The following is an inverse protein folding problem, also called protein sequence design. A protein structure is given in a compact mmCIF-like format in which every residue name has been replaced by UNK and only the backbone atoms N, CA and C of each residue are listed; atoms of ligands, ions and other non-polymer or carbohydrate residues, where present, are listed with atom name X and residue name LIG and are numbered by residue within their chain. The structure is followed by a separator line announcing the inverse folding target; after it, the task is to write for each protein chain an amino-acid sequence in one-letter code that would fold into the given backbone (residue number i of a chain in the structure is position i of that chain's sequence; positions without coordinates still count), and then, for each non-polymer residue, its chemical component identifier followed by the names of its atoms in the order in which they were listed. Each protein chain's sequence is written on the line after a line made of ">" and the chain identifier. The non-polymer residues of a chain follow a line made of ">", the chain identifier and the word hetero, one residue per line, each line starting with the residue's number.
data_IF_941421293773
#
_entry.id   IF_941421293773
#
_cell.length_a   1.000
_cell.length_b   1.000
_cell.length_c   1.000
_cell.angle_alpha   90.00
_cell.angle_beta   90.00
_cell.angle_gamma   90.00
#
_symmetry.space_group_name_H-M   'P 1'
#
loop_
_entity.id
_entity.type
_entity.pdbx_description
1 polymer ?
#
# COMPACT_ATOMS: atom_id res chain seq x y z
N UNK A 1 7.38 -8.87 4.13
CA UNK A 1 7.09 -7.73 3.18
C UNK A 1 6.50 -6.60 4.44
N UNK A 2 5.53 -6.85 4.99
CA UNK A 2 4.61 -5.94 5.71
C UNK A 2 5.51 -5.14 6.63
N UNK A 3 6.06 -5.47 6.87
CA UNK A 3 7.07 -4.48 7.98
C UNK A 3 8.27 -3.44 7.34
N UNK A 4 8.40 -4.20 6.00
CA UNK A 4 9.16 -3.11 5.49
C UNK A 4 8.65 -1.79 4.36
N UNK A 5 7.21 -2.37 4.51
CA UNK A 5 6.27 -1.50 3.88
C UNK A 5 5.58 -0.29 4.61
N UNK A 6 5.45 -0.69 6.12
CA UNK A 6 5.48 0.25 7.55
C UNK A 6 6.20 1.18 7.24
N UNK A 7 7.45 1.46 6.73
CA UNK A 7 8.35 2.38 7.04
C UNK A 7 8.57 3.05 4.99
N UNK A 8 7.88 2.52 4.71
CA UNK A 8 7.93 2.92 3.22
C UNK A 8 7.09 4.14 3.46
N UNK A 9 6.34 4.39 4.06
CA UNK A 9 4.85 5.39 4.41
C UNK A 9 4.64 6.56 5.34
N UNK A 10 5.96 6.89 5.38
CA UNK A 10 6.70 7.78 6.54
C UNK A 10 5.15 9.43 6.50
N UNK A 11 4.67 9.34 5.64
CA UNK A 11 3.11 10.08 5.65
C UNK A 11 2.18 9.84 6.31
N UNK A 12 1.93 8.55 6.02
CA UNK A 12 1.02 7.32 6.73
C UNK A 12 1.37 7.56 8.64
N UNK A 13 2.39 7.49 9.01
CA UNK A 13 2.74 7.07 10.06
C UNK A 13 2.56 9.14 10.95
N UNK A 14 3.04 10.01 10.19
CA UNK A 14 2.35 10.84 10.15
C UNK A 14 1.01 11.48 10.68
N UNK A 15 0.43 10.72 10.30
CA UNK A 15 -1.36 10.59 10.30
C UNK A 15 -1.80 10.11 11.16
N UNK A 16 -1.27 8.66 11.83
CA UNK A 16 -1.16 8.02 13.30
C UNK A 16 -1.28 6.57 12.61
N UNK A 17 -0.65 6.13 11.82
CA UNK A 17 -0.68 4.78 11.09
C UNK A 17 0.71 4.15 12.57
N UNK A 18 -0.12 2.68 12.47
CA UNK A 18 0.64 1.74 13.65
C UNK A 18 0.49 0.37 13.02
N UNK A 19 -0.12 -0.47 12.51
CA UNK A 19 0.18 -1.03 11.53
C UNK A 19 -0.53 -1.37 9.68
N UNK A 20 -0.18 -2.14 9.11
CA UNK A 20 -0.50 -2.50 7.65
C UNK A 20 -1.38 -3.75 7.61
N UNK A 21 -2.19 -4.07 7.10
CA UNK A 21 -2.91 -5.32 6.69
C UNK A 21 -3.00 -5.41 5.09
N UNK A 22 -3.07 -6.49 4.25
CA UNK A 22 -2.98 -6.45 3.17
C UNK A 22 -4.46 -7.39 2.58
N UNK A 23 -4.89 -7.33 1.66
CA UNK A 23 -6.05 -8.32 0.75
C UNK A 23 -5.31 -8.43 -0.82
N UNK A 24 -5.19 -9.77 -1.48
CA UNK A 24 -5.17 -9.93 -2.90
C UNK A 24 -6.12 -9.85 -3.16
N UNK A 25 -6.55 -8.76 -3.85
CA UNK A 25 -7.84 -8.58 -4.95
C UNK A 25 -7.90 -9.44 -6.12
N UNK A 26 -6.60 -9.84 -6.84
CA UNK A 26 -6.16 -10.55 -8.05
C UNK A 26 -5.05 -10.90 -8.22
N UNK A 27 -4.91 -12.40 -8.82
CA UNK A 27 -3.42 -12.40 -9.70
C UNK A 27 -3.74 -12.91 -11.06
N UNK A 28 -2.90 -12.22 -11.98
CA UNK A 28 -3.05 -12.44 -12.96
C UNK A 28 -1.74 -13.16 -13.51
N UNK A 29 -1.57 -13.86 -14.98
CA UNK A 29 -0.76 -14.05 -15.59
C UNK A 29 -0.15 -13.28 -16.90
N UNK A 30 0.47 -12.51 -16.63
CA UNK A 30 1.08 -11.82 -17.99
C UNK A 30 1.64 -12.64 -19.07
N UNK A 31 2.67 -13.66 -18.72
CA UNK A 31 3.78 -14.25 -19.45
C UNK A 31 4.24 -15.19 -18.05
N UNK A 32 4.83 -15.87 -19.34
CA UNK A 32 5.57 -17.11 -18.81
C UNK A 32 6.27 -16.96 -16.80
N UNK A 33 6.77 -16.01 -16.95
CA UNK A 33 7.45 -15.46 -15.86
C UNK A 33 6.62 -14.18 -14.84
N UNK A 34 5.85 -13.53 -15.73
CA UNK A 34 5.47 -12.44 -15.24
C UNK A 34 4.08 -12.39 -15.24
N UNK A 35 3.84 -12.14 -13.64
CA UNK A 35 2.12 -11.67 -12.64
C UNK A 35 2.22 -10.51 -12.73
N UNK A 36 0.96 -10.16 -12.61
CA UNK A 36 0.31 -8.85 -12.24
C UNK A 36 -0.47 -9.00 -10.97
N UNK A 37 -0.52 -8.58 -9.83
CA UNK A 37 -1.35 -8.75 -9.03
C UNK A 37 -1.26 -7.52 -8.10
N UNK A 38 -3.04 -7.48 -7.75
CA UNK A 38 -3.72 -6.72 -7.12
C UNK A 38 -3.57 -6.32 -5.46
N UNK A 39 -3.13 -5.64 -5.16
CA UNK A 39 -3.39 -5.53 -3.43
C UNK A 39 -3.72 -4.62 -2.94
N UNK A 40 -5.01 -4.80 -2.13
CA UNK A 40 -5.51 -3.50 -1.38
C UNK A 40 -4.97 -3.81 0.24
N UNK A 41 -3.91 -2.76 0.29
CA UNK A 41 -3.83 -2.38 1.35
C UNK A 41 -4.35 -1.67 2.48
N UNK A 42 -4.55 -2.02 3.95
CA UNK A 42 -5.53 -1.48 5.09
C UNK A 42 -4.60 -0.93 5.99
N UNK A 43 -4.24 0.31 6.30
CA UNK A 43 -3.68 0.83 7.20
C UNK A 43 -4.65 1.15 8.43
N UNK A 44 -4.17 0.75 9.92
CA UNK A 44 -4.50 0.78 11.06
C UNK A 44 -4.05 1.74 12.11
N UNK A 45 -4.73 2.33 12.91
CA UNK A 45 -4.06 3.34 13.84
C UNK A 45 -3.49 2.21 15.22
N UNK A 46 -3.12 2.76 16.32
CA UNK A 46 -2.84 2.18 17.29
C UNK A 46 -4.17 1.53 18.62
N UNK A 47 -5.13 1.62 18.04
CA UNK A 47 -6.44 1.35 18.33
C UNK A 47 -7.23 0.49 18.18
N UNK A 48 -6.06 0.39 16.29
CA UNK A 48 -6.55 -0.84 15.53
C UNK A 48 -8.11 -0.33 14.41
N UNK A 49 -8.10 0.97 14.69
CA UNK A 49 -9.16 1.03 13.77
C UNK A 49 -9.10 1.37 12.42
N UNK A 50 -9.08 0.93 11.34
CA UNK A 50 -9.29 1.64 9.87
C UNK A 50 -8.81 3.19 9.72
N UNK A 51 -7.74 3.18 9.54
CA UNK A 51 -7.27 4.98 8.81
C UNK A 51 -7.78 5.15 7.73
N UNK A 52 -7.36 4.16 6.60
CA UNK A 52 -7.86 4.42 5.30
C UNK A 52 -7.00 2.64 4.53
N UNK A 53 -8.01 2.86 3.27
CA UNK A 53 -6.99 1.61 2.64
C UNK A 53 -6.61 1.96 0.94
N UNK A 54 -5.77 1.56 0.63
CA UNK A 54 -4.96 1.89 -1.09
C UNK A 54 -4.99 0.59 -1.73
N UNK A 55 -5.08 1.07 -3.26
CA UNK A 55 -4.63 0.01 -4.14
C UNK A 55 -3.79 -0.08 -4.75
N UNK A 56 -2.81 -1.05 -5.32
CA UNK A 56 -1.62 -0.86 -5.70
C UNK A 56 -1.38 -2.24 -6.11
N UNK A 57 -1.45 -1.96 -7.46
CA UNK A 57 -0.96 -2.85 -8.91
C UNK A 57 0.66 -3.27 -8.35
N UNK A 58 0.68 -4.83 -8.32
CA UNK A 58 2.62 -5.19 -8.37
C UNK A 58 2.68 -5.57 -9.66
N UNK A 59 3.47 -5.23 -10.63
CA UNK A 59 4.31 -6.68 -11.41
C UNK A 59 5.32 -7.43 -10.86
N UNK A 60 5.03 -8.84 -10.90
CA UNK A 60 6.08 -9.82 -10.11
C UNK A 60 6.68 -10.81 -11.35
N UNK A 61 7.57 -11.08 -11.17
CA UNK A 61 8.65 -12.09 -11.96
C UNK A 61 9.03 -12.67 -10.42
N UNK A 62 8.67 -14.63 -11.57
CA UNK A 62 8.99 -15.26 -11.38
C UNK A 62 10.92 -15.68 -11.14
N UNK A 63 11.63 -15.57 -10.66
CA UNK A 63 13.02 -16.11 -10.40
C UNK A 63 13.22 -17.11 -9.80
N UNK A 64 14.48 -17.98 -9.88
CA UNK A 64 15.18 -18.92 -9.38
C UNK A 64 14.66 -19.33 -8.18
N UNK A 65 14.88 -18.02 -7.42
CA UNK A 65 14.52 -18.51 -5.65
C UNK A 65 13.50 -17.59 -5.17
N UNK A 66 12.00 -16.97 -6.65
CA UNK A 66 10.75 -16.59 -5.73
C UNK A 66 10.28 -15.92 -6.87
N UNK A 67 9.04 -15.40 -6.26
CA UNK A 67 8.63 -14.22 -6.76
C UNK A 67 9.10 -13.12 -6.16
N UNK A 68 9.10 -12.20 -6.71
CA UNK A 68 9.97 -10.95 -6.75
C UNK A 68 8.56 -9.57 -7.39
N UNK A 69 8.66 -8.41 -5.96
CA UNK A 69 8.37 -7.68 -7.02
C UNK A 69 8.92 -6.36 -7.48
N UNK A 70 9.05 -6.28 -9.01
CA UNK A 70 9.38 -5.41 -10.04
C UNK A 70 9.34 -4.35 -10.00
N UNK A 71 7.80 -3.98 -10.08
CA UNK A 71 7.32 -2.62 -10.01
C UNK A 71 5.93 -2.40 -9.58
N UNK A 72 5.92 -1.46 -8.39
CA UNK A 72 4.71 -1.49 -7.72
C UNK A 72 3.82 0.10 -8.40
N UNK A 73 2.61 -0.16 -8.26
CA UNK A 73 2.07 1.08 -9.08
C UNK A 73 0.34 1.39 -7.91
N UNK A 74 0.86 2.42 -7.40
CA UNK A 74 -0.22 2.83 -6.50
C UNK A 74 -1.38 3.30 -7.82
N UNK A 75 -2.84 2.83 -7.28
CA UNK A 75 -3.66 3.17 -7.81
C UNK A 75 -4.64 4.60 -7.89
N UNK A 76 -4.79 4.63 -6.30
CA UNK A 76 -5.35 5.88 -5.43
C UNK A 76 -4.92 6.56 -4.30
N UNK A 77 -3.69 6.36 -4.26
CA UNK A 77 -2.66 6.87 -3.15
C UNK A 77 -2.67 8.16 -2.80
N UNK A 78 -2.55 8.76 -3.49
CA UNK A 78 -2.85 10.01 -3.55
C UNK A 78 -4.05 10.80 -2.83
N UNK A 79 -4.81 10.49 -3.81
CA UNK A 79 -6.63 10.59 -3.32
C UNK A 79 -6.56 10.13 -1.31
N UNK A 80 -6.28 8.67 -1.43
CA UNK A 80 -6.63 8.70 -0.31
C UNK A 80 -5.52 8.86 0.49
N UNK A 81 -4.63 9.84 0.77
CA UNK A 81 -3.69 10.12 1.05
C UNK A 81 -4.45 11.65 1.96
N UNK A 82 -4.81 12.24 0.67
CA UNK A 82 -5.48 13.41 0.97
C UNK A 82 -6.62 13.90 1.52
N UNK A 83 -7.60 12.65 1.54
CA UNK A 83 -8.57 12.74 2.31
C UNK A 83 -8.44 12.08 3.39
N UNK A 84 -7.32 11.23 3.87
CA UNK A 84 -7.28 10.85 5.28
C UNK A 84 -6.42 12.14 6.55
N UNK A 85 -6.05 13.15 5.33
CA UNK A 85 -5.29 14.68 5.59
C UNK A 85 -6.50 15.14 6.38
N UNK A 86 -7.43 15.63 5.41
CA UNK A 86 -8.60 16.33 5.53
C UNK A 86 -9.54 15.46 7.11
N UNK A 87 -9.78 14.33 6.86
CA UNK A 87 -10.27 13.87 8.01
C UNK A 87 -9.47 14.12 9.21
N UNK A 88 -8.04 14.47 8.87
CA UNK A 88 -7.60 14.77 10.34
C UNK A 88 -7.70 15.89 10.30
N UNK A 89 -7.85 16.70 9.95
CA UNK A 89 -7.69 18.56 10.05
C UNK A 89 -6.05 19.07 9.77
N UNK A 90 -5.37 17.67 9.23
CA UNK A 90 -3.99 18.33 9.01
C UNK A 90 -3.86 18.56 7.26
N UNK A 91 -3.01 19.99 6.83
CA UNK A 91 -2.53 20.33 5.60
C UNK A 91 -1.68 19.52 5.40
N UNK A 92 -1.38 18.81 4.42
CA UNK A 92 -0.14 18.21 3.50
C UNK A 92 0.64 19.29 2.88
N UNK A 93 0.30 20.47 2.76
CA UNK A 93 0.74 21.32 1.44
C UNK A 93 1.72 21.85 2.45
N UNK A 94 1.60 22.06 4.06
CA UNK A 94 2.20 22.86 4.42
C UNK A 94 3.62 22.49 4.96
N UNK A 95 4.70 22.89 4.37
CA UNK A 95 6.43 22.71 3.90
C UNK A 95 6.75 23.22 5.44
#
# INVERSE_FOLDING_TARGET
>A
MATGLAQSYPLYQRLGLASVGHECLSHSQLAATIFLVRVRWLFYDSEGNLLTDGTDNYVLRRDEDGLHAYVCIPVDEAEKLQQLAADRGIDLSAR
#
